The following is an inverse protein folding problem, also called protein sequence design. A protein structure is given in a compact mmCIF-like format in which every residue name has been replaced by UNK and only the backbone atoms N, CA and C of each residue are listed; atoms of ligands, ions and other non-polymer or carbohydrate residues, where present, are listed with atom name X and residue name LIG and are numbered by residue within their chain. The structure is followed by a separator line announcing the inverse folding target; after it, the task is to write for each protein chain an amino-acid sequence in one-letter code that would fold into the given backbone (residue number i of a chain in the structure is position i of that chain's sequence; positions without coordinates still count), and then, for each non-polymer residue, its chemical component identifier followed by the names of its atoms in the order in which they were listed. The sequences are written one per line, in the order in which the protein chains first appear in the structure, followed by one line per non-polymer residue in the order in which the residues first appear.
data_IF_702309603771
#
_entry.id   IF_702309603771
#
_cell.length_a   1.000
_cell.length_b   1.000
_cell.length_c   1.000
_cell.angle_alpha   90.00
_cell.angle_beta   90.00
_cell.angle_gamma   90.00
#
_symmetry.space_group_name_H-M   'P 1'
#
loop_
_entity.id
_entity.type
_entity.pdbx_description
1 polymer ?
#
# COMPACT_ATOMS: atom_id res chain seq x y z
N UNK A 1 7.50 -51.48 17.50
CA UNK A 1 6.64 -50.12 17.72
C UNK A 1 7.09 -49.21 16.84
N UNK A 2 6.56 -48.80 15.79
CA UNK A 2 7.63 -48.28 14.21
C UNK A 2 7.23 -46.44 15.13
N UNK A 3 7.43 -45.49 15.33
CA UNK A 3 7.64 -44.02 15.27
C UNK A 3 6.46 -43.60 14.45
N UNK A 4 6.03 -42.32 15.06
CA UNK A 4 5.58 -41.23 13.99
C UNK A 4 4.59 -40.22 14.79
N UNK A 5 5.12 -39.26 15.52
CA UNK A 5 4.55 -37.91 15.43
C UNK A 5 4.28 -37.15 14.27
N UNK A 6 3.07 -36.80 13.84
CA UNK A 6 3.43 -35.82 12.51
C UNK A 6 2.09 -34.74 13.20
N UNK A 7 2.71 -33.83 13.12
CA UNK A 7 2.81 -32.45 13.80
C UNK A 7 2.35 -31.83 11.97
N UNK A 8 1.19 -31.38 12.01
CA UNK A 8 1.05 -30.78 10.72
C UNK A 8 0.89 -29.23 10.99
N UNK A 9 1.89 -28.19 10.93
CA UNK A 9 1.96 -26.85 11.18
C UNK A 9 0.78 -26.48 9.98
N UNK A 10 0.52 -25.39 10.19
CA UNK A 10 -0.10 -24.27 9.37
C UNK A 10 1.06 -23.44 8.56
N UNK A 11 0.61 -23.50 6.98
CA UNK A 11 1.10 -23.11 5.73
C UNK A 11 1.20 -21.80 6.12
N UNK A 12 2.70 -21.42 6.57
CA UNK A 12 3.19 -19.79 6.38
C UNK A 12 3.39 -20.00 5.23
N UNK A 13 3.02 -19.02 4.27
CA UNK A 13 2.65 -18.37 2.86
C UNK A 13 4.92 -17.79 2.96
N UNK A 14 5.47 -19.05 2.35
CA UNK A 14 6.90 -18.21 2.47
C UNK A 14 6.96 -17.34 1.59
N UNK A 15 7.49 -15.99 2.02
CA UNK A 15 7.76 -14.89 1.08
C UNK A 15 8.69 -15.40 -0.06
N UNK A 16 8.01 -15.66 -1.54
CA UNK A 16 8.82 -15.94 -2.48
C UNK A 16 9.46 -14.54 -3.25
N UNK A 17 9.92 -13.70 -2.07
CA UNK A 17 10.34 -12.24 -3.00
C UNK A 17 11.78 -12.22 -2.81
N UNK A 18 12.60 -12.09 -3.83
CA UNK A 18 14.36 -12.28 -3.51
C UNK A 18 14.20 -10.28 -3.25
N UNK A 19 15.04 -9.69 -2.68
CA UNK A 19 15.41 -8.05 -1.70
C UNK A 19 16.84 -8.11 -2.34
N UNK A 20 17.02 -7.22 -2.80
CA UNK A 20 18.57 -6.07 -3.21
C UNK A 20 18.95 -5.94 -2.06
N UNK A 21 20.03 -5.22 -2.02
CA UNK A 21 21.03 -5.10 -0.69
C UNK A 21 20.79 -3.72 0.18
N UNK A 22 19.27 -3.26 -0.28
CA UNK A 22 19.10 -2.24 0.54
C UNK A 22 17.26 -3.05 1.02
N UNK A 23 17.12 -4.29 0.80
CA UNK A 23 15.99 -4.53 1.74
C UNK A 23 14.38 -4.36 0.54
N UNK A 24 14.94 -4.01 -0.57
CA UNK A 24 13.65 -3.79 -1.41
C UNK A 24 13.35 -5.03 -2.31
N UNK A 25 12.18 -4.96 -2.63
CA UNK A 25 12.12 -6.27 -3.87
C UNK A 25 12.51 -6.22 -4.55
N UNK A 26 12.95 -7.34 -5.32
CA UNK A 26 13.37 -7.24 -6.73
C UNK A 26 12.56 -7.58 -7.55
N UNK A 27 11.92 -6.30 -8.57
CA UNK A 27 10.36 -6.65 -9.06
C UNK A 27 11.16 -7.77 -10.77
N UNK A 28 9.74 -8.34 -11.16
CA UNK A 28 10.16 -8.98 -12.16
C UNK A 28 10.56 -8.48 -13.40
N UNK A 29 11.42 -8.83 -14.20
CA UNK A 29 11.85 -8.45 -15.49
C UNK A 29 10.66 -7.92 -16.34
N UNK A 30 10.85 -7.37 -17.41
CA UNK A 30 10.30 -6.86 -18.45
C UNK A 30 9.42 -7.75 -19.30
N UNK A 31 9.75 -8.89 -19.71
CA UNK A 31 9.27 -10.06 -19.81
C UNK A 31 8.28 -11.07 -18.56
N UNK A 32 8.40 -10.56 -17.78
CA UNK A 32 7.90 -11.68 -16.69
C UNK A 32 6.63 -10.64 -16.31
N UNK A 33 7.16 -9.31 -16.43
CA UNK A 33 5.80 -8.37 -15.85
C UNK A 33 4.34 -8.54 -17.14
N UNK A 34 4.69 -9.29 -18.39
CA UNK A 34 3.95 -9.00 -19.65
C UNK A 34 3.09 -10.53 -19.64
N UNK A 35 3.68 -11.33 -18.43
CA UNK A 35 2.81 -12.69 -18.24
C UNK A 35 2.08 -12.48 -16.96
N UNK A 36 2.02 -11.38 -15.82
CA UNK A 36 1.55 -11.41 -15.36
C UNK A 36 -0.22 -10.31 -15.32
N UNK A 37 -0.85 -11.10 -14.76
CA UNK A 37 -2.29 -10.31 -14.49
C UNK A 37 -2.44 -8.86 -14.09
N UNK A 38 -3.28 -8.09 -14.49
CA UNK A 38 -3.37 -6.90 -14.87
C UNK A 38 -2.92 -6.47 -13.10
N UNK A 39 -3.72 -7.13 -11.79
CA UNK A 39 -3.79 -6.87 -10.54
C UNK A 39 -2.34 -7.13 -9.87
N UNK A 40 -0.80 -7.77 -10.42
CA UNK A 40 -0.36 -8.16 -10.02
C UNK A 40 -0.03 -9.47 -9.53
N UNK A 41 -1.20 -10.20 -9.41
CA UNK A 41 -1.28 -11.86 -9.32
C UNK A 41 -1.74 -12.36 -7.71
N UNK A 42 -0.69 -13.28 -7.71
CA UNK A 42 -0.65 -13.78 -6.38
C UNK A 42 0.41 -13.08 -5.46
N UNK A 43 1.52 -12.93 -6.00
CA UNK A 43 2.57 -12.20 -5.46
C UNK A 43 2.70 -10.45 -4.94
N UNK A 44 2.09 -9.96 -6.41
CA UNK A 44 2.56 -8.39 -6.78
C UNK A 44 0.92 -7.88 -6.20
N UNK A 45 0.73 -6.92 -5.86
CA UNK A 45 -0.28 -5.81 -6.03
C UNK A 45 -0.06 -5.11 -7.23
N UNK A 46 -1.09 -3.71 -7.43
CA UNK A 46 -0.88 -3.46 -9.06
C UNK A 46 0.59 -2.70 -8.93
N UNK A 47 1.00 -2.15 -8.18
CA UNK A 47 2.45 -1.11 -8.31
C UNK A 47 3.58 -1.65 -8.78
N UNK A 48 3.06 -3.03 -9.16
CA UNK A 48 4.38 -3.94 -9.49
C UNK A 48 4.84 -3.10 -11.03
N UNK A 49 3.54 -2.91 -11.45
CA UNK A 49 3.59 -2.10 -12.79
C UNK A 49 4.08 -0.90 -13.38
N UNK A 50 4.21 -0.35 -12.41
CA UNK A 50 4.51 1.75 -11.85
C UNK A 50 6.24 1.71 -12.59
N UNK A 51 6.24 2.92 -12.66
CA UNK A 51 7.37 3.20 -13.25
C UNK A 51 8.50 4.07 -12.07
N UNK A 52 7.50 4.67 -10.58
CA UNK A 52 8.23 4.63 -9.65
C UNK A 52 9.13 3.59 -8.72
N UNK A 53 10.54 4.03 -8.05
CA UNK A 53 11.20 3.70 -7.20
C UNK A 53 10.53 3.74 -5.75
N UNK A 54 9.68 4.63 -5.58
CA UNK A 54 8.75 4.70 -4.49
C UNK A 54 7.53 3.57 -4.24
N UNK A 55 6.71 3.32 -5.45
CA UNK A 55 5.55 2.63 -5.74
C UNK A 55 6.48 1.66 -5.55
N UNK A 56 6.95 0.69 -6.68
CA UNK A 56 7.80 -0.56 -6.65
C UNK A 56 8.15 -1.10 -5.25
N UNK A 57 8.64 -0.15 -4.26
CA UNK A 57 9.56 -1.11 -2.92
C UNK A 57 7.66 -1.63 -2.56
N UNK A 58 6.26 -0.85 -2.56
CA UNK A 58 5.61 -1.24 -1.62
C UNK A 58 4.40 -2.30 -2.46
N UNK A 59 4.75 -2.84 -3.76
CA UNK A 59 4.38 -3.85 -4.63
C UNK A 59 4.56 -5.29 -4.35
N UNK A 60 4.90 -5.57 -3.14
CA UNK A 60 4.70 -6.86 -2.71
C UNK A 60 4.29 -6.67 -1.49
N UNK A 61 3.61 -5.75 -0.76
CA UNK A 61 2.85 -5.29 0.80
C UNK A 61 1.72 -6.05 0.39
N UNK A 62 1.24 -6.68 1.71
CA UNK A 62 0.18 -7.85 1.46
C UNK A 62 -1.27 -6.90 1.49
N UNK A 63 -1.19 -5.08 1.16
CA UNK A 63 -2.39 -4.31 1.08
C UNK A 63 -2.38 -4.66 -0.39
N UNK A 64 -3.70 -4.50 -0.87
CA UNK A 64 -3.91 -4.62 -2.25
C UNK A 64 -4.27 -2.95 -2.79
N UNK A 65 -2.83 -2.71 -3.14
CA UNK A 65 -2.32 -1.24 -3.56
C UNK A 65 -2.62 -0.83 -5.02
N UNK A 66 -3.43 0.49 -5.13
CA UNK A 66 -3.79 1.08 -6.74
C UNK A 66 -2.53 1.70 -6.38
N UNK A 67 -2.37 2.22 -7.29
CA UNK A 67 -2.02 3.42 -8.03
C UNK A 67 -2.78 4.51 -8.15
N UNK A 68 -2.72 5.82 -8.25
CA UNK A 68 -3.74 6.99 -8.65
C UNK A 68 -4.70 6.62 -9.78
N UNK A 69 -5.61 6.04 -10.07
CA UNK A 69 -6.15 5.97 -11.47
C UNK A 69 -7.70 5.81 -11.26
N UNK A 70 -7.79 5.96 -12.43
CA UNK A 70 -9.19 5.76 -12.35
C UNK A 70 -10.14 4.37 -12.06
N UNK A 71 -9.52 3.51 -12.57
CA UNK A 71 -9.83 2.08 -11.99
C UNK A 71 -9.97 1.98 -10.58
N UNK A 72 -8.68 2.55 -9.42
CA UNK A 72 -9.01 2.91 -7.94
C UNK A 72 -10.45 3.26 -7.60
N UNK A 73 -10.81 4.32 -8.05
CA UNK A 73 -12.33 5.30 -7.82
C UNK A 73 -13.82 4.40 -8.51
N UNK A 74 -13.70 3.57 -9.67
CA UNK A 74 -14.21 3.13 -10.03
C UNK A 74 -14.95 2.09 -9.44
N UNK A 75 -13.45 0.92 -9.15
CA UNK A 75 -13.55 0.22 -7.85
C UNK A 75 -14.10 0.27 -6.45
N UNK A 76 -14.08 1.71 -5.93
CA UNK A 76 -14.30 1.47 -4.75
C UNK A 76 -15.68 2.37 -4.94
N UNK A 77 -16.93 2.88 -6.00
CA UNK A 77 -18.19 3.06 -6.23
C UNK A 77 -18.66 1.38 -6.48
N UNK A 78 -18.16 1.02 -7.25
CA UNK A 78 -18.49 -0.86 -7.34
C UNK A 78 -19.03 -1.72 -6.24
N UNK A 79 -17.87 -1.03 -4.98
CA UNK A 79 -17.53 -1.85 -4.18
C UNK A 79 -18.30 -1.61 -2.62
N UNK A 80 -18.99 0.09 -2.81
CA UNK A 80 -19.06 0.68 -2.00
C UNK A 80 -17.94 1.03 -0.32
N UNK A 81 -17.11 0.73 -1.22
CA UNK A 81 -16.00 1.52 0.02
C UNK A 81 -15.71 2.77 -0.39
N UNK A 82 -14.77 3.49 1.03
CA UNK A 82 -14.38 4.70 0.71
C UNK A 82 -12.57 4.34 0.14
N UNK A 83 -12.28 5.22 -0.18
CA UNK A 83 -11.11 5.43 -0.25
C UNK A 83 -9.88 5.31 0.54
N UNK A 84 -8.51 4.73 0.94
CA UNK A 84 -7.68 5.39 1.41
C UNK A 84 -6.31 5.65 0.47
N UNK A 85 -6.21 6.92 0.69
CA UNK A 85 -5.04 7.52 0.22
C UNK A 85 -3.79 7.79 0.88
N UNK A 86 -2.32 6.74 0.48
CA UNK A 86 -1.42 7.07 1.02
C UNK A 86 -0.16 7.88 0.12
N UNK A 87 0.06 8.85 0.47
CA UNK A 87 1.33 9.64 -0.42
C UNK A 87 2.65 9.69 0.66
N UNK A 88 3.30 9.54 -0.12
CA UNK A 88 4.75 9.46 0.50
C UNK A 88 5.92 9.59 -0.36
N UNK A 89 7.47 9.77 -0.45
CA UNK A 89 8.45 9.12 -1.33
C UNK A 89 9.75 8.80 -0.81
N UNK A 90 10.60 8.36 -1.43
CA UNK A 90 11.52 7.51 -1.31
C UNK A 90 12.62 7.86 0.16
N UNK A 91 12.25 9.60 0.30
CA UNK A 91 13.43 9.61 1.47
C UNK A 91 12.90 9.76 2.84
N UNK A 92 11.62 10.30 2.58
CA UNK A 92 10.47 9.58 4.14
C UNK A 92 10.28 9.19 4.92
N UNK A 93 11.35 9.20 6.03
CA UNK A 93 12.01 8.27 7.07
C UNK A 93 10.33 7.64 7.81
N UNK A 94 9.44 8.40 8.32
CA UNK A 94 8.09 8.18 8.76
C UNK A 94 7.18 6.95 8.21
N UNK A 95 7.47 7.15 6.30
CA UNK A 95 6.93 6.53 5.70
C UNK A 95 7.43 5.07 5.71
N UNK A 96 8.74 4.73 5.80
CA UNK A 96 8.84 3.65 5.98
C UNK A 96 8.90 2.72 7.31
N UNK A 97 8.69 3.64 8.07
CA UNK A 97 8.16 2.67 9.58
C UNK A 97 6.87 2.39 9.56
N UNK A 98 6.29 3.15 8.67
CA UNK A 98 4.49 2.99 8.57
C UNK A 98 4.13 1.66 8.35
N UNK A 99 4.93 1.56 6.76
CA UNK A 99 5.20 0.55 5.91
C UNK A 99 5.51 -0.43 7.04
N UNK A 100 6.96 -0.69 7.50
CA UNK A 100 6.88 -1.78 8.39
C UNK A 100 6.32 -2.36 9.28
N UNK A 101 5.55 -1.25 10.33
CA UNK A 101 4.81 -1.59 11.27
C UNK A 101 3.90 -2.09 10.90
N UNK A 102 2.77 -1.23 9.74
CA UNK A 102 1.78 -1.39 9.20
C UNK A 102 1.14 -2.37 7.98
N UNK A 103 1.92 -1.61 7.09
CA UNK A 103 1.75 -1.98 5.37
C UNK A 103 1.85 -3.34 5.12
N UNK A 104 3.42 -4.14 5.89
CA UNK A 104 3.84 -5.50 5.77
C UNK A 104 3.60 -6.71 6.65
N UNK A 105 2.41 -5.65 7.42
CA UNK A 105 1.26 -6.36 8.21
C UNK A 105 0.04 -7.58 8.12
N UNK A 106 0.49 -8.97 7.55
CA UNK A 106 -0.89 -9.30 7.10
C UNK A 106 -2.25 -9.45 7.70
N UNK A 107 -2.41 -8.93 9.11
CA UNK A 107 -3.26 -8.94 9.63
C UNK A 107 -3.97 -6.97 9.75
N UNK A 108 -3.33 -6.38 9.60
CA UNK A 108 -3.45 -4.76 9.11
C UNK A 108 -4.47 -4.67 7.68
N UNK A 109 -3.48 -5.60 6.99
CA UNK A 109 -3.61 -5.65 5.76
C UNK A 109 -4.97 -6.32 5.34
N UNK A 110 -5.19 -7.59 6.03
CA UNK A 110 -6.42 -8.14 5.82
C UNK A 110 -7.82 -6.96 5.77
N UNK A 111 -7.65 -6.14 7.29
CA UNK A 111 -8.78 -4.96 7.85
C UNK A 111 -8.61 -3.94 6.58
N UNK A 112 -7.63 -3.31 6.68
CA UNK A 112 -7.50 -2.95 4.83
C UNK A 112 -8.12 -2.91 4.01
N UNK A 113 -7.74 -3.88 3.69
CA UNK A 113 -8.47 -4.76 2.42
C UNK A 113 -9.74 -4.96 2.37
N UNK A 114 -10.28 -5.25 3.58
CA UNK A 114 -11.73 -5.33 3.59
C UNK A 114 -12.50 -3.74 3.80
N UNK A 115 -11.48 -3.02 4.22
CA UNK A 115 -12.44 -1.46 4.96
C UNK A 115 -12.21 -0.89 3.72
N UNK A 116 -11.50 -0.92 2.46
CA UNK A 116 -11.06 0.16 1.59
C UNK A 116 -10.37 0.07 0.53
N UNK A 117 -10.63 0.55 -0.40
CA UNK A 117 -9.65 0.85 -1.55
C UNK A 117 -8.75 1.64 -1.32
N UNK A 118 -7.60 0.93 -1.29
CA UNK A 118 -6.08 1.43 -1.21
C UNK A 118 -5.67 1.77 -2.28
N UNK A 119 -5.26 3.07 -2.18
CA UNK A 119 -4.15 3.82 -3.25
C UNK A 119 -3.03 4.26 -2.66
N UNK A 120 -1.93 4.23 -3.39
CA UNK A 120 -0.55 4.60 -2.83
C UNK A 120 -0.11 5.68 -4.20
N UNK A 121 0.37 6.70 -3.72
CA UNK A 121 0.98 7.93 -4.44
C UNK A 121 2.12 8.48 -3.87
N UNK A 122 3.02 8.65 -4.81
CA UNK A 122 4.60 9.16 -4.89
C UNK A 122 4.06 10.40 -5.29
N UNK A 123 4.73 11.61 -3.96
CA UNK A 123 4.87 12.61 -4.46
C UNK A 123 5.65 13.63 -5.32
N UNK A 124 6.63 12.93 -5.59
CA UNK A 124 7.60 13.15 -6.71
C UNK A 124 6.82 12.90 -8.29
N UNK A 125 6.49 12.13 -8.29
CA UNK A 125 6.11 12.05 -9.76
C UNK A 125 4.49 12.64 -9.68
N UNK A 126 3.67 13.24 -8.13
CA UNK A 126 2.54 13.60 -8.40
C UNK A 126 2.17 14.30 -7.59
N UNK A 127 3.46 15.43 -7.25
CA UNK A 127 3.15 17.17 -6.82
C UNK A 127 1.70 17.47 -6.64
N UNK A 128 1.49 17.41 -7.30
CA UNK A 128 -0.21 18.23 -7.83
C UNK A 128 -1.46 17.53 -6.66
N UNK A 129 -1.11 16.07 -7.04
CA UNK A 129 -2.19 15.18 -5.76
C UNK A 129 -1.43 15.79 -4.49
N UNK A 130 -0.06 15.73 -4.28
CA UNK A 130 0.64 15.78 -3.24
C UNK A 130 -0.01 17.26 -2.29
N UNK A 131 -0.22 18.34 -2.97
CA UNK A 131 -0.46 19.56 -2.57
C UNK A 131 -1.83 20.12 -2.68
N UNK A 132 -2.71 19.55 -3.04
CA UNK A 132 -4.39 19.10 -2.76
C UNK A 132 -4.48 18.45 -1.41
N UNK A 133 -3.96 17.57 -1.60
CA UNK A 133 -4.53 16.80 -0.18
C UNK A 133 -3.23 17.34 1.37
N UNK A 134 -2.50 17.63 0.53
CA UNK A 134 -1.53 18.86 1.67
C UNK A 134 -2.57 19.68 2.30
N UNK A 135 -2.95 20.80 1.07
CA UNK A 135 -3.84 21.60 1.71
C UNK A 135 -5.61 21.29 2.56
N UNK A 136 -5.71 20.59 2.03
CA UNK A 136 -6.38 19.67 2.93
C UNK A 136 -6.77 19.09 4.40
N UNK A 137 -5.30 18.44 4.33
CA UNK A 137 -4.97 17.81 5.73
C UNK A 137 -4.45 18.80 6.52
N UNK A 138 -4.14 20.04 6.35
CA UNK A 138 -3.50 21.29 7.04
C UNK A 138 -5.10 21.95 7.43
N UNK A 139 -5.63 21.93 6.73
CA UNK A 139 -7.11 22.81 6.99
C UNK A 139 -8.09 21.91 8.03
N UNK A 140 -8.05 20.78 7.73
CA UNK A 140 -8.56 19.81 8.78
C UNK A 140 -7.85 19.69 10.35
N UNK A 141 -6.72 19.56 10.23
CA UNK A 141 -5.66 18.93 11.13
C UNK A 141 -4.94 20.13 11.89
N UNK A 142 -5.00 21.82 11.59
CA UNK A 142 -3.85 22.75 11.82
C UNK A 142 -2.66 22.58 11.55
N UNK A 143 -1.88 21.11 10.97
CA UNK A 143 -0.53 20.47 10.45
C UNK A 143 -0.92 19.61 9.27
N UNK A 144 0.28 19.34 8.75
CA UNK A 144 0.58 18.61 7.56
C UNK A 144 2.25 18.23 7.71
N UNK A 145 2.26 16.81 7.20
CA UNK A 145 3.44 15.81 6.67
C UNK A 145 3.34 14.90 6.13
N UNK A 146 4.37 14.04 6.08
CA UNK A 146 4.31 12.92 4.99
C UNK A 146 4.87 11.70 6.35
N UNK A 147 4.26 10.10 6.36
CA UNK A 147 3.16 10.13 5.37
C UNK A 147 2.40 10.60 5.38
N UNK A 148 1.22 11.12 4.44
CA UNK A 148 0.01 11.68 4.53
C UNK A 148 -0.94 10.61 3.74
N UNK A 149 -2.00 10.15 5.33
CA UNK A 149 -3.28 9.34 5.02
C UNK A 149 -4.37 9.93 5.09
N UNK A 150 -5.03 9.89 3.54
CA UNK A 150 -6.26 10.74 3.55
C UNK A 150 -7.61 9.61 3.47
N UNK A 151 -8.66 9.80 4.02
CA UNK A 151 -9.57 8.86 3.87
C UNK A 151 -10.92 9.47 3.31
N UNK A 152 -11.53 8.91 2.12
CA UNK A 152 -12.16 9.70 0.96
C UNK A 152 -13.33 8.87 0.87
N UNK A 153 -14.33 9.62 -0.03
CA UNK A 153 -14.90 9.16 -0.57
C UNK A 153 -15.26 8.49 -1.97
N UNK A 154 -15.67 7.93 -2.70
CA UNK A 154 -15.23 7.00 -4.38
C UNK A 154 -15.10 8.39 -4.95
N UNK A 155 -15.70 9.71 -4.83
CA UNK A 155 -16.14 11.02 -5.39
C UNK A 155 -14.73 12.11 -5.48
N UNK A 156 -13.88 11.58 -4.71
CA UNK A 156 -12.86 12.13 -3.91
C UNK A 156 -13.29 13.48 -2.59
N UNK A 157 -14.21 13.27 -2.25
CA UNK A 157 -14.49 13.67 -1.00
C UNK A 157 -13.93 13.67 0.54
N UNK A 158 -12.57 14.10 0.80
CA UNK A 158 -12.52 13.83 2.10
C UNK A 158 -13.24 13.91 3.24
N UNK A 159 -13.01 12.58 3.96
CA UNK A 159 -13.85 12.99 5.48
C UNK A 159 -13.16 12.66 6.59
N UNK A 160 -11.42 12.62 6.35
CA UNK A 160 -10.37 11.90 7.36
C UNK A 160 -9.30 12.59 6.30
N UNK A 161 -8.86 12.98 7.61
CA UNK A 161 -6.64 13.24 7.21
C UNK A 161 -6.11 12.79 8.82
N UNK A 162 -5.02 12.75 8.17
CA UNK A 162 -3.92 12.49 9.51
C UNK A 162 -2.96 12.46 8.73
N UNK A 163 -1.41 12.20 9.48
CA UNK A 163 -0.04 11.96 9.39
C UNK A 163 0.95 10.65 9.59
N UNK A 164 1.21 10.56 10.23
CA UNK A 164 1.66 9.32 10.89
C UNK A 164 1.02 8.43 11.70
N UNK A 165 -0.16 6.85 11.75
CA UNK A 165 -0.39 6.42 12.80
C UNK A 165 0.51 4.97 13.19
N UNK A 166 0.45 5.04 14.69
CA UNK A 166 1.55 3.82 14.77
C UNK A 166 0.37 2.89 14.98
N UNK A 167 0.99 1.44 14.83
CA UNK A 167 0.04 -0.10 14.92
C UNK A 167 -0.61 0.44 16.32
N UNK A 168 0.00 0.32 17.40
CA UNK A 168 -0.71 0.88 18.53
C UNK A 168 -0.87 1.85 18.90
N UNK A 169 -2.20 2.30 19.30
CA UNK A 169 -2.28 3.46 20.37
C UNK A 169 -1.14 3.54 21.68
N UNK A 170 -0.55 4.60 21.76
CA UNK A 170 -0.16 4.51 22.97
C UNK A 170 -1.15 4.93 24.26
#
# INVERSE_FOLDING_TARGET
MVFGTIIGGEGSKSNDYNYDDQGRPITPSKEELNTLPSNGGELWNRLVFEGSPYLLQHAANPVDWYPWDEEAFQRAKELDKPVFLSIGYTTCHWCHVMEHESFENEEVAVLMNEAFVCIKVDREERPDIDNVYMEITQMMNNRGGWPMTVIMTPDKQPFFSGTYFPKYSR
#
